data_IF_784054381394
#
_entry.id   IF_784054381394
#
_cell.length_a   1.000
_cell.length_b   1.000
_cell.length_c   1.000
_cell.angle_alpha   90.00
_cell.angle_beta   90.00
_cell.angle_gamma   90.00
#
_symmetry.space_group_name_H-M   'P 1'
#
loop_
_entity.id
_entity.type
_entity.pdbx_description
1 polymer ?
#
# COMPACT_ATOMS: atom_id res chain seq x y z
N UNK A 1 25.37 -10.44 -4.53
CA UNK A 1 25.30 -9.28 -4.45
C UNK A 1 23.96 -9.29 -2.82
N UNK A 2 23.18 -10.51 -2.95
CA UNK A 2 22.17 -10.47 -2.22
C UNK A 2 21.93 -10.38 -1.09
N UNK A 3 23.28 -11.25 -0.22
CA UNK A 3 23.86 -11.79 1.17
C UNK A 3 24.80 -10.50 1.58
N UNK A 4 25.02 -9.70 0.77
CA UNK A 4 25.75 -8.40 1.01
C UNK A 4 24.65 -7.27 1.63
N UNK A 5 23.50 -7.22 0.71
CA UNK A 5 22.46 -6.26 0.90
C UNK A 5 21.83 -6.54 1.81
N UNK A 6 22.03 -8.06 2.51
CA UNK A 6 21.12 -8.50 4.02
C UNK A 6 22.11 -8.39 4.99
N UNK A 7 23.33 -8.10 4.89
CA UNK A 7 24.47 -7.01 5.99
C UNK A 7 23.92 -5.79 6.26
N UNK A 8 24.09 -5.10 5.18
CA UNK A 8 23.50 -3.98 4.89
C UNK A 8 22.01 -3.43 5.73
N UNK A 9 21.33 -4.06 4.95
CA UNK A 9 19.49 -4.11 5.73
C UNK A 9 19.99 -4.46 7.05
N UNK A 10 20.66 -5.46 8.03
CA UNK A 10 20.64 -5.54 9.13
C UNK A 10 21.46 -4.65 9.92
N UNK A 11 22.50 -3.97 9.45
CA UNK A 11 22.83 -2.41 9.89
C UNK A 11 22.21 -1.22 9.84
N UNK A 12 21.44 -1.37 8.76
CA UNK A 12 20.93 0.22 8.53
C UNK A 12 19.45 -0.27 9.38
N UNK A 13 18.93 -1.49 10.02
CA UNK A 13 18.06 -1.80 11.50
C UNK A 13 18.37 -0.73 11.95
N UNK A 14 19.45 -1.42 12.51
CA UNK A 14 20.21 -0.84 14.32
C UNK A 14 20.43 0.66 14.41
N UNK A 15 20.62 1.17 13.44
CA UNK A 15 20.59 2.40 13.19
C UNK A 15 19.26 3.44 12.87
N UNK A 16 18.18 2.80 12.61
CA UNK A 16 16.89 3.43 12.65
C UNK A 16 16.20 3.42 14.14
N UNK A 17 14.91 4.72 14.50
CA UNK A 17 14.06 4.32 15.27
C UNK A 17 12.80 3.26 15.45
N UNK A 18 12.60 3.06 16.48
CA UNK A 18 11.52 1.58 16.37
C UNK A 18 10.52 1.88 15.92
N UNK A 19 10.01 3.33 16.06
CA UNK A 19 8.56 3.30 16.25
C UNK A 19 8.62 4.91 14.40
N UNK A 20 9.71 4.78 13.42
CA UNK A 20 9.81 5.50 12.38
C UNK A 20 8.53 5.82 12.18
N UNK A 21 7.64 4.99 11.42
CA UNK A 21 6.55 5.20 10.77
C UNK A 21 5.20 4.50 11.26
N UNK A 22 4.23 4.63 12.30
CA UNK A 22 3.54 3.37 13.02
C UNK A 22 2.24 2.84 12.15
N UNK A 23 1.78 4.08 10.66
CA UNK A 23 1.26 3.73 10.04
C UNK A 23 1.64 3.36 8.70
N UNK A 24 2.86 2.70 8.58
CA UNK A 24 3.71 1.52 7.50
C UNK A 24 3.54 0.15 7.79
N UNK A 25 2.62 -0.50 7.33
CA UNK A 25 2.16 -2.14 7.36
C UNK A 25 3.34 -3.22 6.98
N UNK A 26 3.78 -2.48 5.29
CA UNK A 26 4.71 -3.55 4.19
C UNK A 26 6.03 -3.23 5.12
N UNK A 27 7.02 -4.64 4.45
CA UNK A 27 8.04 -5.13 5.55
C UNK A 27 8.48 -5.11 6.64
N UNK A 28 7.75 -4.84 7.61
CA UNK A 28 7.66 -4.65 8.86
C UNK A 28 7.39 -6.27 9.83
N UNK A 29 8.29 -6.21 10.45
CA UNK A 29 8.33 -7.66 11.11
C UNK A 29 7.01 -7.42 12.82
N UNK A 30 6.13 -8.10 12.23
CA UNK A 30 4.92 -8.70 13.16
C UNK A 30 4.15 -7.33 12.50
N UNK A 31 3.82 -7.27 11.46
CA UNK A 31 3.06 -6.00 11.04
C UNK A 31 2.70 -7.04 9.46
N UNK A 32 1.13 -6.70 8.91
CA UNK A 32 0.71 -7.45 8.10
C UNK A 32 -0.31 -6.73 7.24
N UNK A 33 -0.80 -7.21 6.14
CA UNK A 33 -1.71 -6.53 5.44
C UNK A 33 -3.24 -6.51 6.14
N UNK A 34 -3.38 -7.50 7.01
CA UNK A 34 -4.63 -7.47 7.96
C UNK A 34 -4.57 -6.71 8.85
N UNK A 35 -3.55 -6.33 9.17
CA UNK A 35 -3.18 -5.27 10.43
C UNK A 35 -3.79 -3.53 9.75
N UNK A 36 -3.12 -3.48 8.01
CA UNK A 36 -3.28 -1.88 7.67
C UNK A 36 -5.28 -2.16 7.60
N UNK A 37 -5.88 -2.89 7.29
CA UNK A 37 -6.96 -2.93 7.03
C UNK A 37 -7.57 -2.93 8.20
N UNK A 38 -7.30 -3.68 9.38
CA UNK A 38 -8.14 -3.28 10.54
C UNK A 38 -7.75 -2.25 11.11
N UNK A 39 -6.84 -1.37 10.83
CA UNK A 39 -6.08 -0.71 11.40
C UNK A 39 -7.51 0.63 10.50
N UNK A 40 -7.22 0.66 9.40
CA UNK A 40 -8.19 1.60 8.74
C UNK A 40 -9.76 1.02 9.15
N UNK A 41 -10.49 -0.14 9.03
CA UNK A 41 -12.02 -0.20 9.46
C UNK A 41 -12.03 0.24 10.81
N UNK A 42 -11.42 -0.16 11.14
CA UNK A 42 -11.21 0.16 13.19
C UNK A 42 -11.42 1.63 13.10
N UNK A 43 -10.39 2.71 12.66
CA UNK A 43 -10.77 4.01 12.77
C UNK A 43 -12.06 4.61 12.13
N UNK A 44 -12.58 4.03 11.07
CA UNK A 44 -13.51 3.84 10.21
C UNK A 44 -15.13 3.71 11.01
N UNK A 45 -15.02 2.48 11.90
CA UNK A 45 -16.31 2.07 12.41
C UNK A 45 -16.42 2.77 13.83
N UNK A 46 -15.44 3.12 14.36
CA UNK A 46 -15.25 3.56 15.65
C UNK A 46 -16.14 5.23 15.52
N UNK A 47 -15.44 5.80 14.32
CA UNK A 47 -15.68 7.40 14.22
C UNK A 47 -17.46 6.96 13.51
N UNK A 48 -17.70 6.05 12.70
CA UNK A 48 -19.19 6.12 12.25
C UNK A 48 -20.41 5.82 13.57
N UNK A 49 -19.76 5.20 14.90
CA UNK A 49 -20.66 5.67 15.97
C UNK A 49 -21.39 6.51 16.78
N UNK A 50 -20.64 7.59 15.96
CA UNK A 50 -20.98 8.98 16.66
C UNK A 50 -22.49 9.81 15.90
N UNK A 51 -23.11 10.49 16.25
CA UNK A 51 -23.68 10.80 15.46
C UNK A 51 -22.87 12.26 14.64
N UNK A 52 -23.71 12.20 13.45
CA UNK A 52 -23.88 13.16 12.26
C UNK A 52 -22.61 13.04 11.75
N UNK A 53 -21.79 11.82 12.06
CA UNK A 53 -20.47 12.06 11.07
C UNK A 53 -20.41 10.79 10.03
N UNK A 54 -19.59 10.96 9.29
CA UNK A 54 -19.15 9.87 7.77
C UNK A 54 -17.79 9.65 7.81
N UNK A 55 -17.21 8.61 6.89
CA UNK A 55 -15.76 8.67 6.25
C UNK A 55 -15.83 8.97 5.04
N UNK A 56 -14.64 9.34 4.94
CA UNK A 56 -13.98 9.70 3.10
C UNK A 56 -12.65 8.30 3.19
N UNK A 57 -12.83 7.62 2.65
CA UNK A 57 -11.24 6.85 2.05
C UNK A 57 -10.54 7.24 0.99
N UNK A 58 -10.01 7.67 0.67
CA UNK A 58 -8.73 7.92 -0.79
C UNK A 58 -8.16 6.64 -1.26
N UNK A 59 -8.32 6.24 -1.42
CA UNK A 59 -7.53 5.06 -1.87
C UNK A 59 -6.29 5.62 -3.51
N UNK A 60 -4.97 5.35 -3.03
CA UNK A 60 -4.04 6.52 -4.05
C UNK A 60 -3.29 5.12 -4.51
N UNK A 61 -3.20 5.78 -6.15
CA UNK A 61 -2.01 4.83 -6.65
C UNK A 61 -1.06 5.79 -7.54
N UNK A 62 0.06 5.35 -7.42
CA UNK A 62 0.89 6.08 -7.64
C UNK A 62 1.83 5.55 -8.97
N UNK A 63 1.91 6.42 -10.19
CA UNK A 63 2.81 5.82 -11.37
C UNK A 63 4.09 6.01 -11.41
N UNK A 64 4.37 4.45 -11.20
CA UNK A 64 5.57 3.88 -11.12
C UNK A 64 6.64 4.26 -9.69
N UNK A 65 6.18 4.72 -8.38
CA UNK A 65 6.33 4.98 -7.26
C UNK A 65 8.10 4.16 -7.01
N UNK A 66 8.54 2.85 -7.09
CA UNK A 66 9.56 2.60 -6.52
C UNK A 66 10.86 3.25 -7.82
N UNK A 67 10.28 3.48 -9.18
CA UNK A 67 11.13 3.72 -10.27
C UNK A 67 11.23 5.19 -9.64
N UNK A 68 10.34 6.37 -9.49
CA UNK A 68 10.44 7.42 -9.27
C UNK A 68 11.32 7.77 -8.16
N UNK A 69 12.09 7.17 -7.38
CA UNK A 69 12.51 7.67 -5.77
C UNK A 69 13.73 8.62 -6.43
N UNK A 70 14.19 9.83 -6.10
CA UNK A 70 15.63 10.37 -6.25
C UNK A 70 16.42 9.99 -5.63
N UNK A 71 17.38 9.64 -5.74
CA UNK A 71 18.70 8.92 -4.85
C UNK A 71 18.95 9.71 -3.59
N UNK A 72 19.40 11.81 -4.49
CA UNK A 72 19.43 12.44 -3.32
C UNK A 72 18.80 13.00 -2.31
N UNK A 73 17.37 13.01 -2.42
CA UNK A 73 16.11 13.61 -1.61
C UNK A 73 16.08 12.40 -0.58
N UNK A 74 16.16 10.95 -0.94
CA UNK A 74 16.19 9.80 -0.17
C UNK A 74 17.66 9.92 1.01
N UNK A 75 18.95 10.26 0.62
CA UNK A 75 20.10 10.73 1.16
C UNK A 75 20.22 11.77 2.12
N UNK A 76 19.00 13.13 1.86
CA UNK A 76 18.63 13.84 2.76
C UNK A 76 17.97 13.56 3.95
N UNK A 77 17.13 12.71 3.34
CA UNK A 77 16.00 11.98 4.85
C UNK A 77 16.97 11.25 5.32
N UNK A 78 17.71 10.31 4.72
CA UNK A 78 18.72 9.22 5.87
C UNK A 78 19.55 10.13 6.92
N UNK A 79 19.78 11.13 6.12
CA UNK A 79 21.13 12.24 7.03
C UNK A 79 20.26 12.72 8.30
N UNK A 80 18.64 13.48 8.01
CA UNK A 80 18.14 13.66 8.89
C UNK A 80 17.34 12.57 10.05
N UNK A 81 17.61 11.47 9.98
CA UNK A 81 17.32 10.53 10.79
C UNK A 81 19.05 10.09 11.31
N UNK A 82 19.97 10.58 11.11
CA UNK A 82 21.39 10.17 11.92
C UNK A 82 21.89 9.31 11.04
N UNK A 83 21.52 8.78 10.16
CA UNK A 83 22.63 7.63 9.71
C UNK A 83 23.52 8.21 8.96
N UNK A 84 24.57 7.67 9.55
CA UNK A 84 26.05 8.05 9.40
C UNK A 84 26.45 8.76 7.71
N UNK A 85 27.25 9.74 6.96
CA UNK A 85 28.00 10.33 5.92
C UNK A 85 28.17 8.49 5.40
N UNK A 86 28.94 7.95 5.98
CA UNK A 86 29.28 6.71 5.10
C UNK A 86 28.55 5.83 4.33
N UNK A 87 27.36 5.39 5.35
CA UNK A 87 26.65 4.84 4.73
C UNK A 87 25.71 5.18 4.12
N UNK A 88 25.23 6.46 4.16
CA UNK A 88 24.54 7.82 2.86
C UNK A 88 24.95 7.87 1.60
N UNK A 89 26.50 7.75 1.24
CA UNK A 89 26.96 7.71 0.64
C UNK A 89 27.21 6.28 -0.39
N UNK A 90 27.43 5.40 0.55
CA UNK A 90 27.12 3.75 -0.28
C UNK A 90 25.56 3.69 -0.77
N UNK A 91 25.01 4.34 -0.28
CA UNK A 91 23.68 3.97 -0.62
C UNK A 91 23.52 4.78 -1.82
N UNK A 92 24.12 6.05 -2.11
CA UNK A 92 23.77 7.02 -2.68
C UNK A 92 24.74 6.29 -4.38
N UNK A 93 25.90 5.57 -3.85
CA UNK A 93 26.32 4.90 -5.30
C UNK A 93 25.93 3.32 -5.14
N UNK A 94 24.94 3.22 -5.00
CA UNK A 94 23.83 1.89 -4.76
C UNK A 94 23.38 2.34 -5.96
N UNK A 95 22.47 3.61 -5.54
CA UNK A 95 21.21 3.78 -6.76
C UNK A 95 21.78 4.50 -7.52
N UNK A 96 22.84 5.31 -7.81
CA UNK A 96 22.88 5.87 -8.73
C UNK A 96 24.50 5.32 -10.13
N UNK A 97 23.80 5.86 -11.47
CA UNK A 97 24.14 4.79 -12.44
C UNK A 97 24.58 3.67 -13.07
N UNK A 98 23.24 3.19 -12.34
CA UNK A 98 22.75 1.92 -12.78
C UNK A 98 22.61 1.47 -14.13
N UNK A 99 23.74 0.45 -14.46
CA UNK A 99 23.46 0.27 -15.79
C UNK A 99 22.31 -1.29 -16.02
N UNK A 100 21.57 -0.91 -17.04
CA UNK A 100 20.38 -1.69 -17.46
C UNK A 100 20.28 -1.76 -18.50
N UNK A 101 20.44 -2.87 -18.89
CA UNK A 101 19.93 -3.77 -20.42
C UNK A 101 18.60 -5.32 -19.78
N UNK A 102 17.45 -4.78 -21.01
CA UNK A 102 17.01 -6.41 -21.01
C UNK A 102 17.12 -7.01 -22.03
N UNK A 103 17.32 -7.89 -21.83
CA UNK A 103 17.08 -9.56 -22.46
C UNK A 103 16.48 -10.24 -22.91
N UNK A 104 15.34 -10.63 -23.92
CA UNK A 104 14.95 -11.56 -24.44
C UNK A 104 15.21 -12.15 -25.42
N UNK A 105 15.77 -13.88 -24.74
CA UNK A 105 15.80 -14.91 -25.47
C UNK A 105 17.38 -14.96 -25.81
N UNK A 106 17.61 -14.31 -27.19
CA UNK A 106 18.95 -14.11 -28.31
C UNK A 106 19.54 -12.57 -27.73
N UNK A 107 18.28 -11.52 -27.70
CA UNK A 107 18.52 -10.41 -28.08
C UNK A 107 18.30 -9.56 -26.85
N UNK A 108 19.40 -8.49 -26.62
CA UNK A 108 19.88 -7.94 -26.02
C UNK A 108 19.37 -6.43 -25.73
N UNK A 109 18.87 -5.60 -25.35
CA UNK A 109 18.86 -3.92 -25.78
C UNK A 109 20.13 -3.31 -25.28
N UNK A 110 20.23 -2.09 -25.87
CA UNK A 110 21.37 -1.10 -25.66
C UNK A 110 20.45 -0.84 -24.22
N UNK A 111 22.39 -0.46 -23.09
CA UNK A 111 22.72 -0.72 -21.91
C UNK A 111 21.75 1.38 -21.96
N UNK A 112 21.15 1.31 -20.62
CA UNK A 112 20.21 2.08 -20.49
C UNK A 112 20.66 2.45 -18.58
N UNK A 113 21.89 3.94 -18.62
CA UNK A 113 22.20 4.11 -17.17
C UNK A 113 21.08 4.96 -16.37
N UNK A 114 20.61 4.36 -15.21
CA UNK A 114 19.79 4.88 -14.41
C UNK A 114 20.27 5.62 -12.96
N UNK A 115 19.46 7.08 -13.31
CA UNK A 115 20.12 7.65 -11.53
C UNK A 115 19.05 8.02 -10.96
N UNK A 116 17.25 7.13 -11.20
CA UNK A 116 16.39 7.16 -10.01
C UNK A 116 15.71 6.19 -10.29
N UNK A 117 14.85 6.37 -9.01
CA UNK A 117 14.57 4.47 -8.85
C UNK A 117 15.04 3.73 -7.68
N UNK A 118 14.37 2.71 -6.89
CA UNK A 118 15.28 1.43 -6.46
C UNK A 118 15.01 0.34 -7.12
N UNK A 119 16.24 -0.15 -6.92
CA UNK A 119 16.21 -1.62 -8.25
C UNK A 119 14.93 -2.69 -7.54
N UNK A 120 14.12 -3.06 -8.68
CA UNK A 120 13.29 -3.91 -8.43
C UNK A 120 14.07 -5.77 -8.23
N UNK A 121 13.34 -6.65 -6.94
CA UNK A 121 13.99 -7.74 -6.63
C UNK A 121 15.16 -7.36 -5.41
N UNK A 122 15.43 -6.34 -5.02
CA UNK A 122 17.06 -6.02 -4.81
C UNK A 122 16.19 -6.06 -2.82
N UNK A 123 17.21 -6.39 -2.19
CA UNK A 123 16.77 -6.97 -0.73
C UNK A 123 16.48 -5.56 -0.13
N UNK A 124 17.44 -4.33 -0.47
CA UNK A 124 17.17 -3.31 0.40
C UNK A 124 16.08 -2.22 0.28
N UNK A 125 15.68 -2.33 -1.28
CA UNK A 125 14.81 -1.49 -1.99
C UNK A 125 13.27 -1.28 -1.50
N UNK A 126 13.14 -3.00 -0.80
CA UNK A 126 11.32 -2.29 -0.06
C UNK A 126 11.86 -1.39 1.52
N UNK A 127 12.81 -1.59 1.77
CA UNK A 127 12.73 -0.22 3.42
C UNK A 127 13.63 0.68 2.93
N UNK A 128 14.17 1.03 1.49
CA UNK A 128 14.59 2.14 1.04
C UNK A 128 13.20 3.22 0.79
N UNK A 129 12.23 2.40 0.28
CA UNK A 129 11.30 2.71 -0.23
C UNK A 129 10.63 3.21 1.16
N UNK A 130 10.20 2.58 2.09
CA UNK A 130 9.64 3.08 3.31
C UNK A 130 10.43 3.98 3.91
N UNK A 131 11.64 4.40 3.95
CA UNK A 131 12.59 5.43 4.43
C UNK A 131 12.61 6.64 3.62
N UNK A 132 12.13 6.13 2.06
CA UNK A 132 11.57 7.65 1.20
C UNK A 132 10.30 8.15 2.03
N UNK A 133 9.32 7.53 2.24
CA UNK A 133 7.87 7.83 2.45
C UNK A 133 7.71 7.77 3.81
N UNK A 134 8.72 7.96 4.77
CA UNK A 134 8.59 8.02 6.07
C UNK A 134 8.04 9.13 6.87
N UNK A 135 8.15 10.23 6.28
CA UNK A 135 7.57 11.57 6.67
C UNK A 135 6.54 12.05 6.01
N UNK A 136 5.46 10.96 4.89
CA UNK A 136 4.36 11.32 4.41
C UNK A 136 2.93 10.73 6.14
N UNK A 137 3.03 11.92 6.78
CA UNK A 137 2.14 11.48 7.70
C UNK A 137 0.87 13.17 7.71
N UNK A 138 -0.01 12.46 8.74
CA UNK A 138 -1.01 13.06 8.70
C UNK A 138 -0.91 14.56 8.87
N UNK A 139 -0.98 15.43 8.37
CA UNK A 139 -1.23 17.44 9.17
C UNK A 139 -2.39 17.35 10.36
N UNK A 140 -3.63 16.95 10.06
CA UNK A 140 -4.75 17.07 10.88
C UNK A 140 -4.99 15.42 11.81
N UNK A 141 -5.60 15.58 13.02
CA UNK A 141 -5.91 14.82 14.09
C UNK A 141 -6.77 13.68 13.51
N UNK A 142 -7.79 14.39 12.95
CA UNK A 142 -9.31 14.07 11.99
C UNK A 142 -8.64 12.89 10.86
N UNK A 143 -7.61 13.12 10.66
CA UNK A 143 -7.46 12.03 9.14
C UNK A 143 -6.21 11.11 9.57
N UNK A 144 -5.92 9.95 9.07
CA UNK A 144 -4.91 8.79 9.21
C UNK A 144 -4.56 8.54 7.75
N UNK A 145 -3.05 8.24 7.60
CA UNK A 145 -2.26 7.98 6.18
C UNK A 145 -2.07 6.51 6.74
N UNK A 146 -2.77 5.17 6.13
CA UNK A 146 -2.25 4.24 6.00
C UNK A 146 -1.49 3.83 4.91
N UNK A 147 -0.65 3.06 5.15
CA UNK A 147 1.18 2.66 3.56
C UNK A 147 0.42 1.32 3.99
N UNK A 148 0.94 0.55 2.97
CA UNK A 148 1.07 -0.73 2.87
C UNK A 148 2.16 -0.96 1.05
N UNK A 149 3.48 -0.72 1.67
CA UNK A 149 4.40 -0.47 0.43
C UNK A 149 3.89 0.88 -0.34
N UNK A 150 3.53 0.93 -1.49
CA UNK A 150 2.90 2.16 -2.03
C UNK A 150 1.37 2.05 -2.07
N UNK A 151 1.02 1.05 -1.87
CA UNK A 151 -0.28 1.48 -1.45
C UNK A 151 -0.46 2.38 -0.24
N UNK A 152 -1.44 3.45 -0.32
CA UNK A 152 -1.41 4.70 0.41
C UNK A 152 -2.73 4.87 -0.01
N UNK A 153 -3.52 4.90 1.69
CA UNK A 153 -5.00 5.69 1.93
C UNK A 153 -5.10 6.29 2.67
N UNK A 154 -6.01 7.63 2.45
CA UNK A 154 -5.73 8.99 3.32
C UNK A 154 -7.41 8.20 4.03
N UNK A 155 -7.60 8.28 5.36
CA UNK A 155 -8.63 8.38 5.95
C UNK A 155 -9.32 9.33 6.63
N UNK A 156 -10.37 9.86 6.00
CA UNK A 156 -11.12 11.25 7.19
C UNK A 156 -12.09 10.88 7.43
N UNK A 157 -12.11 11.21 8.88
CA UNK A 157 -13.06 11.15 10.12
C UNK A 157 -14.01 12.78 10.43
N UNK A 158 -14.97 12.28 9.16
CA UNK A 158 -15.66 13.54 9.25
C UNK A 158 -17.16 14.19 10.17
N UNK A 159 -17.13 15.36 10.78
CA UNK A 159 -18.37 15.55 12.00
C UNK A 159 -18.90 16.41 11.64
N UNK A 160 -20.07 16.38 11.39
CA UNK A 160 -20.69 17.99 11.17
C UNK A 160 -20.99 18.42 10.12
N UNK A 161 -20.44 17.59 8.40
CA UNK A 161 -20.39 18.16 7.60
C UNK A 161 -19.13 18.92 7.51
N UNK A 162 -18.38 19.26 8.26
CA UNK A 162 -17.29 19.81 8.14
C UNK A 162 -15.67 18.58 7.55
N UNK A 163 -15.67 19.38 6.26
CA UNK A 163 -14.50 18.56 5.18
C UNK A 163 -13.45 19.48 4.97
N UNK A 164 -13.00 20.31 5.97
CA UNK A 164 -11.88 20.87 5.91
C UNK A 164 -10.45 20.81 6.08
N UNK A 165 -10.35 19.65 7.32
CA UNK A 165 -9.60 18.98 7.69
C UNK A 165 -8.86 17.97 6.76
N UNK A 166 -9.86 17.24 6.02
CA UNK A 166 -9.51 16.41 5.17
C UNK A 166 -8.90 16.85 3.55
N UNK A 167 -9.81 17.70 3.33
CA UNK A 167 -9.51 18.30 2.03
C UNK A 167 -8.25 18.87 2.10
N UNK A 168 -7.96 19.38 2.99
CA UNK A 168 -6.54 20.13 3.64
C UNK A 168 -5.24 19.04 3.40
N UNK A 169 -5.66 17.79 3.65
CA UNK A 169 -4.96 16.77 3.91
C UNK A 169 -4.53 16.18 2.42
N UNK A 170 -5.93 16.24 1.57
CA UNK A 170 -5.23 15.59 0.37
C UNK A 170 -4.68 16.80 -0.73
N UNK A 171 -4.89 17.88 -0.08
CA UNK A 171 -4.07 18.60 -0.85
C UNK A 171 -2.51 19.15 -0.61
N UNK A 172 -2.18 18.69 0.69
CA UNK A 172 -1.37 18.53 1.50
C UNK A 172 -0.33 17.41 1.37
N UNK A 173 -0.67 16.29 0.57
CA UNK A 173 -0.28 15.08 0.01
C UNK A 173 -0.03 15.23 -1.17
N UNK A 174 -1.24 16.11 -1.88
CA UNK A 174 -0.50 16.39 -3.26
C UNK A 174 0.75 17.33 -3.42
N UNK A 175 0.84 18.37 -2.33
CA UNK A 175 2.20 19.12 -2.69
C UNK A 175 3.38 18.28 -2.16
N UNK A 176 3.33 16.95 -1.32
CA UNK A 176 4.20 16.12 -0.70
C UNK A 176 4.71 15.41 -1.56
N UNK A 177 3.98 14.66 -2.71
CA UNK A 177 3.98 14.04 -3.79
C UNK A 177 4.70 14.67 -4.48
N UNK A 178 4.29 15.85 -4.72
CA UNK A 178 5.13 16.82 -6.39
C UNK A 178 6.51 16.76 -5.52
N UNK A 179 6.89 17.40 -4.37
CA UNK A 179 7.99 17.74 -3.56
C UNK A 179 8.91 16.50 -3.76
N UNK A 180 8.06 15.34 -3.96
CA UNK A 180 8.94 14.00 -3.85
C UNK A 180 9.26 12.98 -5.32
N UNK A 181 8.87 13.92 -5.94
CA UNK A 181 9.21 13.14 -7.43
C UNK A 181 7.91 12.01 -7.92
N UNK A 182 6.99 11.88 -6.41
CA UNK A 182 5.86 10.85 -6.82
C UNK A 182 4.25 10.89 -7.64
N UNK A 183 4.44 10.27 -8.52
CA UNK A 183 3.49 11.02 -9.38
C UNK A 183 2.01 10.37 -9.23
N UNK A 184 1.35 11.49 -8.65
CA UNK A 184 -0.15 10.70 -8.68
C UNK A 184 -0.94 9.98 -9.78
N UNK A 185 -1.71 9.23 -9.59
CA UNK A 185 -2.21 8.95 -10.81
C UNK A 185 -4.00 8.83 -10.63
N UNK A 186 -4.57 10.38 -10.98
CA UNK A 186 -5.69 10.46 -10.30
C UNK A 186 -7.00 9.35 -11.22
N UNK A 187 -6.21 9.11 -12.03
CA UNK A 187 -7.45 8.11 -13.10
C UNK A 187 -7.41 6.99 -12.39
N UNK A 188 -6.45 6.19 -11.50
CA UNK A 188 -6.54 4.99 -10.46
C UNK A 188 -6.70 5.18 -9.19
N UNK A 189 -6.57 6.39 -8.82
CA UNK A 189 -6.65 7.16 -7.42
C UNK A 189 -8.64 6.60 -7.30
N UNK A 190 -9.49 6.49 -6.37
CA UNK A 190 -10.64 6.31 -6.06
C UNK A 190 -10.65 6.79 -4.61
N UNK A 191 -12.09 7.36 -4.54
CA UNK A 191 -12.72 7.36 -2.94
C UNK A 191 -14.20 6.49 -3.14
N UNK A 192 -14.16 6.29 -1.50
CA UNK A 192 -15.21 5.67 -0.89
C UNK A 192 -15.52 6.27 -0.15
N UNK A 193 -16.79 6.82 0.39
CA UNK A 193 -17.09 7.52 0.81
C UNK A 193 -18.32 6.75 1.79
N UNK A 194 -18.10 6.31 3.24
CA UNK A 194 -19.03 5.74 4.11
C UNK A 194 -20.02 6.37 4.94
N UNK A 195 -21.42 6.74 4.42
CA UNK A 195 -22.54 7.42 5.40
C UNK A 195 -23.58 6.67 5.35
N UNK A 196 -23.70 6.63 6.59
CA UNK A 196 -25.50 5.95 7.53
C UNK A 196 -25.97 6.74 7.42
N UNK A 197 -25.73 8.35 7.62
CA UNK A 197 -27.06 9.00 8.34
C UNK A 197 -28.25 9.10 7.26
N UNK A 198 -29.42 9.29 8.00
CA UNK A 198 -30.29 9.31 6.83
C UNK A 198 -30.86 10.45 6.40
N UNK A 199 -30.47 11.64 6.16
CA UNK A 199 -29.93 12.69 5.76
C UNK A 199 -28.85 12.70 5.10
N UNK A 200 -28.76 12.19 4.15
CA UNK A 200 -27.01 12.45 3.90
C UNK A 200 -26.96 13.38 2.78
N UNK A 201 -25.90 14.73 2.54
CA UNK A 201 -26.32 15.30 2.00
C UNK A 201 -25.50 14.75 1.05
N UNK A 202 -25.27 15.91 -0.32
CA UNK A 202 -24.14 15.65 -1.50
C UNK A 202 -23.48 16.12 -1.16
N UNK A 203 -22.35 14.95 -1.07
CA UNK A 203 -21.05 15.31 -0.73
C UNK A 203 -20.48 15.45 -2.36
N UNK A 204 -19.71 16.59 -2.14
CA UNK A 204 -18.57 17.51 -2.76
C UNK A 204 -17.13 16.78 -3.11
N UNK A 205 -16.80 16.50 -4.63
CA UNK A 205 -15.76 15.63 -5.64
C UNK A 205 -14.62 16.21 -4.68
N UNK A 206 -13.70 15.62 -4.94
CA UNK A 206 -12.50 16.06 -4.69
C UNK A 206 -11.85 15.57 -5.68
N UNK A 207 -10.56 16.89 -6.00
CA UNK A 207 -9.82 17.03 -6.88
C UNK A 207 -8.52 17.24 -6.41
N UNK A 208 -7.56 16.72 -7.58
CA UNK A 208 -5.89 15.93 -7.44
C UNK A 208 -5.43 16.58 -8.78
N UNK A 209 -4.93 17.87 -8.54
CA UNK A 209 -3.92 18.25 -9.80
C UNK A 209 -5.11 19.09 -10.77
N UNK A 210 -6.09 19.67 -10.57
CA UNK A 210 -6.85 20.08 -11.34
C UNK A 210 -8.37 19.07 -11.54
N UNK A 211 -8.04 17.35 -11.76
CA UNK A 211 -8.81 16.67 -12.13
C UNK A 211 -9.24 16.02 -11.04
N UNK A 212 -10.82 15.73 -11.85
CA UNK A 212 -11.68 15.18 -10.56
C UNK A 212 -11.43 13.51 -10.15
N UNK A 213 -11.51 13.40 -8.62
CA UNK A 213 -11.33 11.84 -8.08
C UNK A 213 -12.48 10.83 -8.00
N UNK A 214 -12.52 10.17 -8.80
CA UNK A 214 -13.84 8.82 -9.30
C UNK A 214 -14.07 8.14 -7.98
N UNK A 215 -15.75 8.66 -7.37
CA UNK A 215 -16.12 8.29 -6.13
C UNK A 215 -16.68 6.82 -6.83
N UNK A 216 -16.17 5.69 -6.14
CA UNK A 216 -16.70 4.19 -6.04
C UNK A 216 -17.30 3.55 -5.31
N UNK A 217 -18.93 2.78 -5.35
CA UNK A 217 -19.34 2.42 -4.30
C UNK A 217 -18.66 1.03 -3.33
N UNK A 218 -17.67 0.54 -4.20
CA UNK A 218 -16.88 -0.26 -3.52
C UNK A 218 -15.08 -0.14 -4.01
N UNK A 219 -14.51 -0.42 -3.29
CA UNK A 219 -12.93 -1.18 -3.34
C UNK A 219 -11.71 -2.03 -2.83
N UNK A 220 -11.22 -2.79 -4.09
CA UNK A 220 -10.61 -3.66 -3.65
C UNK A 220 -9.39 -3.17 -2.99
N UNK A 221 -9.34 -2.91 -1.67
CA UNK A 221 -8.26 -2.19 -0.68
C UNK A 221 -7.32 -3.60 0.15
N UNK A 222 -6.09 -4.03 -0.22
CA UNK A 222 -5.24 -4.91 0.19
C UNK A 222 -5.63 -6.08 -0.56
N UNK A 223 -7.02 -6.55 -1.37
CA UNK A 223 -7.25 -7.87 -2.04
C UNK A 223 -8.53 -7.84 -0.95
N UNK A 224 -9.01 -7.40 -0.14
CA UNK A 224 -10.30 -7.25 0.62
C UNK A 224 -11.13 -6.11 -0.59
N UNK A 225 -12.78 -6.83 -0.28
CA UNK A 225 -13.47 -5.77 -1.05
C UNK A 225 -14.49 -4.86 0.22
N UNK A 226 -13.85 -3.69 -0.18
CA UNK A 226 -14.37 -2.64 1.01
C UNK A 226 -15.62 -1.87 0.02
N UNK A 227 -17.05 -2.24 0.49
CA UNK A 227 -18.34 -1.09 0.22
C UNK A 227 -18.80 -0.09 0.67
N UNK A 228 -19.46 1.22 0.15
CA UNK A 228 -19.99 2.38 0.94
C UNK A 228 -20.94 1.36 2.39
N UNK A 229 -21.80 0.72 2.22
CA UNK A 229 -22.10 0.00 2.72
C UNK A 229 -22.08 -0.65 4.31
N UNK A 230 -20.33 -0.91 3.96
CA UNK A 230 -20.08 -1.58 4.69
C UNK A 230 -19.90 -3.05 5.09
N UNK A 231 -21.12 -3.54 3.83
CA UNK A 231 -21.32 -5.13 3.67
C UNK A 231 -20.04 -6.15 3.48
N UNK A 232 -19.99 -7.39 3.76
CA UNK A 232 -19.39 -8.68 2.93
C UNK A 232 -19.84 -9.02 2.12
N UNK A 233 -20.90 -8.72 1.58
CA UNK A 233 -21.29 -9.47 0.06
C UNK A 233 -20.39 -9.61 -0.66
N UNK A 234 -19.46 -8.44 -1.45
CA UNK A 234 -19.02 -8.26 -2.40
C UNK A 234 -17.75 -9.39 -2.39
N UNK A 235 -17.53 -9.15 -0.81
CA UNK A 235 -16.29 -9.80 -0.62
C UNK A 235 -16.37 -11.15 -0.66
N UNK A 236 -17.18 -12.33 0.00
CA UNK A 236 -17.78 -13.16 0.27
C UNK A 236 -17.85 -13.51 -1.11
N UNK A 237 -18.71 -13.23 -1.79
CA UNK A 237 -18.97 -14.02 -3.56
C UNK A 237 -17.85 -14.05 -4.43
N UNK A 238 -16.64 -12.57 -3.66
CA UNK A 238 -15.40 -13.26 -4.71
C UNK A 238 -14.92 -13.92 -4.50
N UNK A 239 -14.85 -14.45 -3.11
CA UNK A 239 -14.31 -15.58 -2.42
C UNK A 239 -14.67 -16.94 -2.99
N UNK A 240 -15.93 -16.78 -2.57
CA UNK A 240 -16.76 -18.23 -3.08
C UNK A 240 -16.46 -18.68 -4.50
N UNK A 241 -16.21 -17.77 -5.43
CA UNK A 241 -16.06 -17.53 -7.16
C UNK A 241 -14.31 -18.45 -7.17
N UNK A 242 -14.15 -17.43 -6.12
CA UNK A 242 -12.13 -17.89 -6.19
C UNK A 242 -12.06 -19.55 -5.67
N UNK A 243 -12.97 -20.12 -4.45
CA UNK A 243 -12.74 -21.05 -4.14
C UNK A 243 -13.20 -22.59 -4.98
N UNK A 244 -14.70 -22.05 -5.71
CA UNK A 244 -14.92 -22.85 -6.64
C UNK A 244 -14.40 -23.54 -7.91
N UNK A 245 -13.54 -22.46 -8.11
CA UNK A 245 -12.49 -22.25 -9.24
C UNK A 245 -11.20 -23.36 -9.14
N UNK A 246 -10.90 -22.89 -7.60
CA UNK A 246 -10.00 -23.98 -7.31
C UNK A 246 -10.39 -25.53 -6.58
N UNK A 247 -11.63 -25.42 -6.51
CA UNK A 247 -11.91 -26.76 -6.03
C UNK A 247 -12.06 -27.25 -7.26
N UNK A 248 -12.20 -26.51 -8.67
CA UNK A 248 -12.29 -27.44 -10.09
C UNK A 248 -11.00 -28.11 -10.44
N UNK A 249 -9.81 -27.01 -9.91
CA UNK A 249 -8.30 -27.39 -10.33
C UNK A 249 -8.09 -29.01 -9.56
N UNK A 250 -8.59 -28.68 -8.41
CA UNK A 250 -8.47 -29.84 -7.52
C UNK A 250 -8.84 -31.42 -7.76
N UNK A 251 -10.39 -31.46 -8.30
CA UNK A 251 -10.91 -31.90 -8.79
C UNK A 251 -10.12 -33.22 -10.53
N UNK A 252 -9.62 -32.03 -10.92
CA UNK A 252 -8.89 -32.41 -12.20
C UNK A 252 -7.11 -33.05 -11.96
N UNK A 253 -6.76 -32.78 -10.55
CA UNK A 253 -5.72 -33.07 -10.15
C UNK A 253 -5.65 -34.34 -9.80
N UNK A 254 -6.91 -34.74 -8.78
CA UNK A 254 -7.58 -36.25 -8.79
C UNK A 254 -7.35 -36.94 -9.74
N UNK A 255 -8.37 -36.31 -10.72
CA UNK A 255 -8.81 -37.49 -11.67
C UNK A 255 -7.52 -37.42 -12.71
N UNK A 256 -6.18 -36.82 -12.73
CA UNK A 256 -4.44 -37.30 -13.00
C UNK A 256 -4.04 -38.01 -12.17
N UNK A 257 -4.65 -38.63 -11.13
CA UNK A 257 -3.99 -39.86 -9.90
C UNK A 257 -2.79 -39.18 -9.12
N UNK A 258 -2.91 -37.78 -9.32
CA UNK A 258 -1.85 -36.93 -8.29
C UNK A 258 -2.20 -37.98 -6.67
N UNK A 259 -0.57 -38.31 -6.28
CA UNK A 259 -0.54 -38.63 -4.30
C UNK A 259 -1.51 -37.83 -3.66
N UNK A 260 -2.40 -38.49 -2.64
CA UNK A 260 -3.35 -37.74 -2.00
C UNK A 260 -2.51 -36.77 -1.49
N UNK A 261 -1.02 -36.74 -0.32
CA UNK A 261 -0.57 -35.61 -0.04
C UNK A 261 -0.06 -34.29 -1.38
N UNK A 262 -0.10 -34.47 -2.42
CA UNK A 262 0.01 -33.48 -3.17
C UNK A 262 -1.19 -32.77 -3.41
N UNK A 263 -2.75 -33.32 -3.33
CA UNK A 263 -3.83 -32.59 -3.16
C UNK A 263 -4.19 -32.06 -1.77
N UNK A 264 -3.68 -32.13 -0.89
CA UNK A 264 -3.95 -32.09 0.42
C UNK A 264 -2.78 -30.75 0.58
N UNK A 265 -1.86 -30.64 0.05
CA UNK A 265 -1.24 -29.52 0.09
C UNK A 265 -1.78 -28.34 -0.80
N UNK A 266 -2.18 -28.58 -2.04
CA UNK A 266 -2.85 -28.20 -3.01
C UNK A 266 -3.82 -27.30 -2.27
N UNK A 267 -5.14 -28.48 -1.64
CA UNK A 267 -5.98 -27.92 -1.17
C UNK A 267 -5.77 -26.73 0.32
N UNK A 268 -4.64 -27.10 0.87
CA UNK A 268 -3.76 -25.83 1.99
C UNK A 268 -3.45 -24.54 1.57
N UNK A 269 -2.70 -25.25 0.28
CA UNK A 269 -1.70 -23.48 0.01
C UNK A 269 -2.94 -22.55 -1.16
N UNK A 270 -3.79 -23.23 -1.58
CA UNK A 270 -4.73 -22.83 -2.12
C UNK A 270 -6.26 -22.04 -2.17
N UNK A 271 -6.84 -23.26 -1.48
CA UNK A 271 -8.34 -23.20 -0.87
C UNK A 271 -8.06 -23.19 0.68
N UNK A 272 -8.06 -23.29 1.46
CA UNK A 272 -7.97 -22.82 2.72
C UNK A 272 -7.20 -21.77 3.18
N UNK A 273 -6.18 -21.46 2.19
CA UNK A 273 -5.56 -20.34 2.40
C UNK A 273 -6.18 -19.01 2.38
N UNK A 274 -7.15 -19.10 1.40
CA UNK A 274 -7.92 -18.29 0.88
C UNK A 274 -9.64 -18.22 1.39
N UNK A 275 -9.93 -19.07 1.64
CA UNK A 275 -11.42 -19.17 2.97
C UNK A 275 -10.71 -18.65 4.51
N UNK A 276 -9.06 -19.00 5.06
CA UNK A 276 -8.97 -18.50 6.44
C UNK A 276 -8.55 -17.00 6.34
N UNK A 277 -7.62 -16.46 5.52
CA UNK A 277 -7.43 -14.88 5.32
C UNK A 277 -8.73 -14.10 5.52
N UNK A 278 -9.83 -14.56 5.55
CA UNK A 278 -10.87 -14.06 5.82
C UNK A 278 -11.35 -13.97 7.35
N UNK A 279 -10.80 -15.06 7.75
CA UNK A 279 -11.36 -15.02 9.35
C UNK A 279 -10.33 -14.21 10.51
N UNK A 280 -9.40 -14.08 9.77
CA UNK A 280 -8.73 -12.90 10.60
C UNK A 280 -9.40 -11.48 10.35
N UNK A 281 -10.16 -11.17 9.52
CA UNK A 281 -10.49 -9.93 9.60
C UNK A 281 -12.33 -9.69 10.39
N UNK A 282 -12.67 -11.40 10.41
CA UNK A 282 -14.19 -11.34 11.07
C UNK A 282 -13.69 -10.76 12.58
N UNK A 283 -13.16 -11.16 13.54
CA UNK A 283 -12.44 -10.72 14.88
C UNK A 283 -11.83 -9.76 15.14
#
# INVERSE_FOLDING_TARGET
>A
MKCFERLVLAHLKTCLPPTLDPFQFAYRKNRSKEDAISTALHSALSHLDNNNSYVRMLFIDFSSAFNTVIPSKLITKLSHLGINTSLCNWILDFLSNRPQSVRVENHTSSTLILNTGVPQGCVLSPLLYSLFTYDCTPVHGSNTIVKFADDTTVIGLISDNDESAYREEVQHLAVWCADNNLALNTKKTKELIVDFRKKAGTHIPIHINGMEVERVASFKFLGVHISEDLSWTLNTSSLVKKAHQRLFFLRRLKKAHLSPQILENFYRCTIESILTNCRSNLL
#
